data_IF_750330716308
#
_entry.id   IF_750330716308
#
_cell.length_a   1.000
_cell.length_b   1.000
_cell.length_c   1.000
_cell.angle_alpha   90.00
_cell.angle_beta   90.00
_cell.angle_gamma   90.00
#
_symmetry.space_group_name_H-M   'P 1'
#
loop_
_entity.id
_entity.type
_entity.pdbx_description
1 polymer ?
#
# COMPACT_ATOMS: atom_id res chain seq x y z
N UNK A 1 9.52 -0.45 2.71
CA UNK A 1 9.45 -1.41 3.74
C UNK A 1 8.73 -0.87 4.89
N UNK A 2 9.35 0.16 5.61
CA UNK A 2 8.83 0.74 6.59
C UNK A 2 7.40 0.95 6.28
N UNK A 3 7.23 2.10 5.04
CA UNK A 3 5.88 2.63 5.06
C UNK A 3 4.92 1.62 4.78
N UNK A 4 4.85 0.35 4.36
CA UNK A 4 3.78 -0.68 4.30
C UNK A 4 3.19 -1.48 5.53
N UNK A 5 4.74 -1.30 6.19
CA UNK A 5 4.40 -1.88 7.76
C UNK A 5 3.65 -0.71 8.90
N UNK A 6 4.09 0.52 8.89
CA UNK A 6 3.19 1.55 9.15
C UNK A 6 1.92 1.39 8.52
N UNK A 7 1.13 1.36 7.73
CA UNK A 7 0.67 1.28 7.10
C UNK A 7 -1.14 0.48 7.50
N UNK A 8 0.08 -1.31 7.12
CA UNK A 8 -0.74 -2.21 7.79
C UNK A 8 -0.95 -1.79 9.57
N UNK A 9 0.00 -1.37 10.42
CA UNK A 9 -0.09 -0.92 12.10
C UNK A 9 -1.64 -0.16 12.03
N UNK A 10 -1.59 0.86 11.48
CA UNK A 10 -2.35 2.15 11.35
C UNK A 10 -4.01 1.35 11.23
N UNK A 11 -4.17 0.18 10.14
CA UNK A 11 -5.09 -0.16 9.54
C UNK A 11 -5.75 -1.84 10.79
N UNK A 12 -4.29 -2.23 11.27
CA UNK A 12 -4.61 -3.43 12.16
C UNK A 12 -5.09 -2.98 13.67
N UNK A 13 -4.73 -1.35 13.85
CA UNK A 13 -4.79 -0.80 15.62
C UNK A 13 -6.24 -0.20 15.11
N UNK A 14 -7.11 0.49 13.82
CA UNK A 14 -8.34 1.39 13.56
C UNK A 14 -9.37 0.84 14.70
N UNK A 15 -9.97 -0.69 14.23
CA UNK A 15 -11.11 -0.67 14.98
C UNK A 15 -10.74 -1.25 16.55
N UNK A 16 -9.92 -1.23 16.83
CA UNK A 16 -9.75 -1.35 18.62
C UNK A 16 -9.05 -0.11 19.47
N UNK A 17 -9.75 0.89 18.79
CA UNK A 17 -9.03 2.72 19.33
C UNK A 17 -10.06 3.30 19.88
N UNK A 18 -10.07 3.80 20.89
CA UNK A 18 -11.20 4.82 21.18
C UNK A 18 -11.36 5.82 20.23
N UNK A 19 -12.34 6.64 20.15
CA UNK A 19 -13.09 7.75 18.85
C UNK A 19 -11.93 8.55 19.26
N UNK A 20 -11.36 9.35 19.89
CA UNK A 20 -9.97 10.31 19.86
C UNK A 20 -9.01 9.51 19.62
N UNK A 21 -8.11 8.68 19.96
CA UNK A 21 -7.15 8.08 18.82
C UNK A 21 -7.62 7.45 17.58
N UNK A 22 -8.44 6.69 17.17
CA UNK A 22 -8.97 6.30 15.58
C UNK A 22 -8.64 7.79 14.95
N UNK A 23 -9.25 9.05 15.27
CA UNK A 23 -8.95 10.37 14.10
C UNK A 23 -7.21 10.07 14.52
N UNK A 24 -6.67 10.07 15.18
CA UNK A 24 -4.80 10.43 15.48
C UNK A 24 -4.58 9.01 14.23
N UNK A 25 -4.69 7.90 14.50
CA UNK A 25 -4.76 7.48 13.71
C UNK A 25 -4.97 7.13 12.18
N UNK A 26 -6.29 7.79 11.94
CA UNK A 26 -6.74 8.30 10.95
C UNK A 26 -6.25 9.12 9.78
N UNK A 27 -5.50 10.31 10.89
CA UNK A 27 -4.42 11.38 10.39
C UNK A 27 -3.27 10.52 9.59
N UNK A 28 -2.43 10.05 10.47
CA UNK A 28 -1.38 9.11 10.34
C UNK A 28 -1.45 8.36 9.03
N UNK A 29 -2.57 7.71 8.96
CA UNK A 29 -2.37 6.96 7.89
C UNK A 29 -3.10 7.88 6.56
N UNK A 30 -3.66 9.12 6.44
CA UNK A 30 -3.99 9.79 5.37
C UNK A 30 -2.23 10.28 4.76
N UNK A 31 -1.77 11.00 6.16
CA UNK A 31 -0.83 11.59 5.59
C UNK A 31 0.44 10.37 5.25
N UNK A 32 0.49 9.08 5.31
CA UNK A 32 1.45 8.00 4.98
C UNK A 32 0.68 7.21 3.38
N UNK A 33 -0.48 7.26 3.28
CA UNK A 33 -1.03 7.17 1.76
C UNK A 33 -0.62 8.14 0.92
N UNK A 34 -0.47 9.26 1.47
CA UNK A 34 -0.44 10.37 -0.23
C UNK A 34 1.41 10.89 0.20
N UNK A 35 2.30 10.94 1.20
CA UNK A 35 3.45 11.20 1.09
C UNK A 35 4.33 9.97 0.60
N UNK A 36 3.53 9.17 0.07
CA UNK A 36 4.53 7.65 -0.42
C UNK A 36 4.30 8.11 -2.09
N UNK A 37 3.78 9.14 -2.76
CA UNK A 37 3.68 9.07 -4.55
C UNK A 37 4.99 9.74 -4.84
N UNK A 38 4.78 11.43 -4.32
CA UNK A 38 6.06 11.95 -4.87
C UNK A 38 7.64 11.49 -4.91
N UNK A 39 8.18 10.81 -3.39
CA UNK A 39 9.27 9.96 -4.35
C UNK A 39 9.24 8.58 -5.05
N UNK A 40 8.22 7.83 -5.27
CA UNK A 40 8.18 6.79 -6.14
C UNK A 40 8.27 7.30 -7.66
N UNK A 41 7.50 8.69 -7.70
CA UNK A 41 7.45 9.26 -9.23
C UNK A 41 8.79 9.57 -9.29
N UNK A 42 9.57 10.24 -8.38
CA UNK A 42 11.11 10.81 -8.47
C UNK A 42 11.72 9.57 -8.77
N UNK A 43 11.87 8.70 -8.10
CA UNK A 43 12.43 7.35 -8.16
C UNK A 43 12.65 6.68 -9.22
N UNK A 44 11.45 6.58 -9.88
CA UNK A 44 11.04 6.19 -11.15
C UNK A 44 11.71 6.90 -12.41
N UNK A 45 11.55 8.02 -12.66
CA UNK A 45 12.58 9.27 -13.31
C UNK A 45 13.47 8.84 -13.28
N UNK A 46 14.42 9.02 -12.28
CA UNK A 46 15.67 8.64 -12.00
C UNK A 46 16.06 7.45 -12.79
N UNK A 47 15.39 6.25 -12.43
CA UNK A 47 16.12 5.00 -12.84
C UNK A 47 15.73 4.71 -14.21
N UNK A 48 15.23 5.89 -15.24
CA UNK A 48 15.59 5.41 -16.86
C UNK A 48 14.49 6.80 -16.84
N UNK A 49 15.07 7.71 -17.31
CA UNK A 49 14.93 9.51 -17.83
C UNK A 49 14.44 9.19 -19.16
N UNK A 50 14.77 8.77 -19.56
CA UNK A 50 14.56 8.19 -21.92
C UNK A 50 13.02 7.32 -21.50
N UNK A 51 12.83 7.04 -21.09
CA UNK A 51 11.48 6.06 -21.01
C UNK A 51 10.19 6.41 -19.67
N UNK A 52 10.45 7.12 -18.91
CA UNK A 52 9.48 8.14 -17.69
C UNK A 52 8.42 8.05 -17.60
N UNK A 53 7.85 8.21 -18.81
CA UNK A 53 6.63 8.45 -18.99
C UNK A 53 6.12 7.31 -19.51
N UNK A 54 6.49 6.02 -19.98
CA UNK A 54 5.97 4.57 -20.09
C UNK A 54 6.08 3.81 -18.13
N UNK A 55 7.13 4.07 -18.01
CA UNK A 55 7.30 3.40 -16.69
C UNK A 55 6.19 4.19 -15.24
N UNK A 56 6.11 5.58 -15.75
CA UNK A 56 4.84 5.84 -14.50
C UNK A 56 3.44 5.86 -14.92
N UNK A 57 3.31 5.61 -16.49
CA UNK A 57 1.76 5.01 -17.53
C UNK A 57 2.08 3.58 -16.41
N UNK A 58 2.26 3.11 -16.47
CA UNK A 58 2.52 1.70 -15.85
C UNK A 58 2.54 1.44 -14.40
N UNK A 59 3.33 2.44 -13.83
CA UNK A 59 3.32 2.12 -12.42
C UNK A 59 1.59 3.05 -12.07
N UNK A 60 0.85 4.09 -12.53
CA UNK A 60 0.18 4.44 -12.77
C UNK A 60 -1.43 3.67 -13.05
N UNK A 61 -1.13 2.96 -13.95
CA UNK A 61 -2.40 1.69 -14.31
C UNK A 61 -2.07 0.53 -12.92
N UNK A 62 -1.40 0.45 -12.64
CA UNK A 62 -1.16 -0.85 -11.64
C UNK A 62 -1.66 -0.35 -9.72
N UNK A 63 -1.81 1.06 -10.07
CA UNK A 63 -1.75 1.64 -8.82
C UNK A 63 -3.62 2.10 -8.83
N UNK A 64 -3.98 2.51 -10.06
CA UNK A 64 -5.71 2.41 -10.25
C UNK A 64 -6.47 0.96 -10.44
N UNK A 65 -5.48 -0.30 -10.92
CA UNK A 65 -6.14 -1.38 -10.61
C UNK A 65 -6.04 -1.70 -9.19
N UNK A 66 -5.25 -1.38 -8.43
CA UNK A 66 -5.35 -1.78 -6.69
C UNK A 66 -6.17 -1.08 -6.33
N UNK A 67 -6.36 0.24 -6.68
CA UNK A 67 -7.68 1.09 -5.89
C UNK A 67 -8.66 0.38 -6.44
N UNK A 68 -9.23 -0.16 -7.70
CA UNK A 68 -10.16 -0.36 -8.12
C UNK A 68 -10.93 -1.98 -7.57
N UNK A 69 -9.69 -2.57 -7.83
CA UNK A 69 -9.26 -4.11 -7.12
C UNK A 69 -9.98 -3.88 -5.39
N UNK A 70 -9.20 -3.04 -4.52
CA UNK A 70 -9.40 -2.77 -3.15
C UNK A 70 -10.87 -2.05 -3.22
N UNK A 71 -11.35 -1.36 -4.15
CA UNK A 71 -12.41 -0.69 -3.79
C UNK A 71 -13.96 -1.83 -3.84
N UNK A 72 -13.56 -2.94 -5.30
CA UNK A 72 -14.26 -3.98 -5.07
C UNK A 72 -14.33 -4.79 -3.90
N UNK A 73 -13.48 -5.39 -3.38
CA UNK A 73 -13.26 -6.07 -2.13
C UNK A 73 -13.98 -5.41 -0.96
N UNK A 74 -13.67 -4.32 -0.74
CA UNK A 74 -13.92 -3.62 0.93
C UNK A 74 -15.78 -2.89 0.48
N UNK A 75 -16.17 -2.69 -0.63
CA UNK A 75 -17.14 -2.75 -1.10
C UNK A 75 -17.74 -3.86 -0.29
N UNK A 76 -17.80 -5.06 -1.05
CA UNK A 76 -18.48 -6.27 -1.03
C UNK A 76 -18.43 -6.97 0.70
N UNK A 77 -16.91 -6.47 1.39
CA UNK A 77 -16.86 -6.72 2.59
C UNK A 77 -17.80 -5.84 3.71
N UNK A 78 -18.07 -4.37 3.33
CA UNK A 78 -18.89 -3.63 3.80
C UNK A 78 -20.39 -4.12 3.87
N UNK A 79 -20.85 -4.76 2.79
CA UNK A 79 -22.23 -4.69 2.52
C UNK A 79 -22.43 -6.12 3.14
N UNK A 80 -21.87 -7.62 2.96
CA UNK A 80 -21.88 -8.41 3.37
C UNK A 80 -21.17 -9.11 5.05
N UNK A 81 -20.29 -7.93 5.35
CA UNK A 81 -19.81 -8.71 6.51
C UNK A 81 -19.92 -7.45 7.63
N UNK A 82 -19.12 -6.62 7.78
CA UNK A 82 -19.43 -5.08 8.36
C UNK A 82 -17.83 -4.09 8.26
N UNK A 83 -18.34 -2.74 8.38
CA UNK A 83 -17.54 -1.80 7.92
C UNK A 83 -15.95 -2.00 8.27
N UNK A 84 -16.35 -2.64 9.89
CA UNK A 84 -14.90 -2.61 10.65
C UNK A 84 -13.77 -3.80 10.23
N UNK A 85 -14.23 -5.03 9.14
CA UNK A 85 -13.62 -5.86 8.46
C UNK A 85 -12.78 -5.14 7.95
N UNK A 86 -13.00 -3.82 7.08
CA UNK A 86 -12.02 -3.51 5.74
C UNK A 86 -11.08 -3.49 6.30
N UNK A 87 -10.72 -3.06 8.02
CA UNK A 87 -9.45 -2.88 8.63
C UNK A 87 -8.50 -3.73 8.53
N UNK A 88 -8.98 -5.33 8.94
CA UNK A 88 -8.64 -6.43 8.89
C UNK A 88 -7.97 -7.07 7.63
N UNK A 89 -8.85 -6.80 6.01
CA UNK A 89 -8.81 -7.21 5.00
C UNK A 89 -7.44 -6.08 4.43
N UNK A 90 -7.43 -4.80 4.83
CA UNK A 90 -6.47 -4.02 4.30
C UNK A 90 -4.92 -4.75 4.53
N UNK A 91 -5.27 -4.74 6.11
CA UNK A 91 -4.52 -5.30 6.92
C UNK A 91 -3.71 -6.71 6.30
N UNK A 92 -4.17 -7.31 5.84
CA UNK A 92 -3.89 -8.64 5.07
C UNK A 92 -3.19 -7.87 3.30
N UNK A 93 -3.78 -7.43 2.60
CA UNK A 93 -2.99 -6.65 1.80
C UNK A 93 -2.27 -6.41 1.94
N UNK A 94 -1.92 -5.24 3.12
CA UNK A 94 0.02 -4.63 3.34
C UNK A 94 0.55 -6.40 3.53
N UNK A 95 0.14 -7.06 4.56
CA UNK A 95 1.11 -7.90 4.92
C UNK A 95 1.51 -8.26 3.49
N UNK A 96 0.68 -9.10 2.43
CA UNK A 96 0.87 -9.87 1.28
C UNK A 96 1.65 -8.76 0.09
N UNK A 97 1.42 -7.63 0.31
CA UNK A 97 2.86 -6.29 -0.31
C UNK A 97 3.97 -6.71 0.42
N UNK A 98 3.96 -6.46 1.72
CA UNK A 98 5.16 -6.83 2.16
C UNK A 98 5.98 -7.95 1.77
N UNK A 99 5.35 -9.34 1.98
CA UNK A 99 5.71 -10.83 1.43
C UNK A 99 6.09 -10.52 0.12
N UNK A 100 5.60 -9.93 -1.02
CA UNK A 100 6.22 -9.85 -2.21
C UNK A 100 7.06 -8.50 -2.51
N UNK A 101 6.94 -7.98 -1.41
CA UNK A 101 8.59 -7.08 -1.54
C UNK A 101 9.78 -7.91 -1.52
N UNK A 102 9.70 -8.52 0.16
CA UNK A 102 10.98 -9.44 0.70
C UNK A 102 11.06 -10.68 -0.42
N UNK A 103 9.84 -10.90 -1.51
CA UNK A 103 10.66 -12.09 -2.14
C UNK A 103 11.08 -11.38 -3.81
N UNK A 104 10.82 -10.29 -3.91
CA UNK A 104 11.51 -9.47 -4.83
C UNK A 104 12.75 -9.17 -4.59
N UNK A 105 12.56 -8.55 -3.60
CA UNK A 105 14.46 -8.04 -3.05
C UNK A 105 15.49 -9.42 -2.84
N UNK A 106 15.02 -10.19 -2.32
CA UNK A 106 15.57 -12.12 -2.34
C UNK A 106 16.28 -12.12 -3.84
N UNK A 107 15.05 -12.51 -4.60
CA UNK A 107 15.42 -12.41 -5.76
C UNK A 107 16.60 -11.96 -6.42
N UNK A 108 16.55 -10.46 -6.35
CA UNK A 108 17.02 -9.52 -6.85
C UNK A 108 18.66 -9.87 -6.28
N UNK A 109 18.72 -9.67 -5.11
CA UNK A 109 20.29 -10.16 -4.57
C UNK A 109 20.59 -11.64 -4.65
N UNK A 110 20.13 -12.91 -5.08
CA UNK A 110 20.59 -14.37 -5.88
C UNK A 110 21.00 -13.98 -7.04
N UNK A 111 20.41 -13.36 -8.07
CA UNK A 111 20.94 -13.06 -9.05
C UNK A 111 22.07 -12.14 -9.38
N UNK A 112 22.30 -11.34 -8.33
CA UNK A 112 23.32 -10.47 -8.22
C UNK A 112 24.81 -11.22 -7.70
N UNK A 113 24.59 -12.41 -7.45
CA UNK A 113 25.37 -13.56 -6.40
C UNK A 113 26.39 -14.33 -7.18
N UNK A 114 25.19 -14.82 -8.15
CA UNK A 114 25.43 -15.55 -9.56
C UNK A 114 25.87 -15.56 -10.98
#
# INVERSE_FOLDING_TARGET
MTVIVLLGVCLLTMPYTSLMFFWFVLVIWGVLSWAITPPIQSHLIQLSPETSDIQQSLNNSALHFGIAFGTLIGSIVADQLSVEQNAHFGTLFAVLALVSFLFSTQRKRRAAEG
#
